data_IF_149292451376
#
_entry.id   IF_149292451376
#
_cell.length_a   1.000
_cell.length_b   1.000
_cell.length_c   1.000
_cell.angle_alpha   90.00
_cell.angle_beta   90.00
_cell.angle_gamma   90.00
#
_symmetry.space_group_name_H-M   'P 1'
#
loop_
_entity.id
_entity.type
_entity.pdbx_description
1 polymer ?
#
# COMPACT_ATOMS: atom_id res chain seq x y z
N UNK A 1 -1.33 -0.95 5.73
CA UNK A 1 -0.05 -0.93 7.01
C UNK A 1 0.28 0.37 7.90
N UNK A 2 1.07 0.02 8.62
CA UNK A 2 1.21 1.12 10.04
C UNK A 2 2.78 1.94 9.42
N UNK A 3 2.96 2.67 9.66
CA UNK A 3 4.43 3.01 9.70
C UNK A 3 4.82 2.91 11.68
N UNK A 4 6.07 2.73 11.79
CA UNK A 4 6.87 3.30 13.43
C UNK A 4 6.92 4.57 13.36
N UNK A 5 6.17 5.75 14.93
CA UNK A 5 6.79 7.04 15.04
C UNK A 5 8.63 6.62 14.79
N UNK A 6 8.53 7.88 14.38
CA UNK A 6 10.43 8.44 14.15
C UNK A 6 10.68 7.61 12.76
N UNK A 7 10.18 6.87 12.29
CA UNK A 7 10.76 6.18 11.25
C UNK A 7 10.55 7.44 10.09
N UNK A 8 11.03 7.20 8.86
CA UNK A 8 11.17 7.80 7.77
C UNK A 8 10.05 7.32 6.34
N UNK A 9 9.24 8.38 6.21
CA UNK A 9 8.68 7.37 4.65
C UNK A 9 9.40 6.86 3.78
N UNK A 10 9.47 5.80 3.44
CA UNK A 10 9.72 4.92 1.84
C UNK A 10 9.00 5.08 0.78
N UNK A 11 9.04 5.51 -0.43
CA UNK A 11 8.26 6.25 -1.54
C UNK A 11 8.91 5.51 -2.45
N UNK A 12 9.10 4.50 -3.06
CA UNK A 12 9.92 3.92 -4.18
C UNK A 12 9.35 4.51 -5.36
N UNK A 13 10.14 4.63 -6.40
CA UNK A 13 9.79 5.38 -7.82
C UNK A 13 8.53 4.30 -8.80
N UNK A 14 8.97 2.81 -8.43
CA UNK A 14 7.45 2.32 -8.92
C UNK A 14 7.20 1.36 -8.31
N UNK A 15 5.75 0.48 -8.05
CA UNK A 15 5.27 -0.43 -6.86
C UNK A 15 5.72 -1.34 -7.60
N UNK A 16 6.33 -2.31 -7.99
CA UNK A 16 6.83 -3.55 -8.39
C UNK A 16 7.17 -4.12 -7.05
N UNK A 17 6.35 -5.03 -6.52
CA UNK A 17 6.53 -6.17 -4.81
C UNK A 17 8.17 -6.53 -5.10
N UNK A 18 9.01 -5.93 -4.22
CA UNK A 18 10.54 -6.48 -4.85
C UNK A 18 10.99 -6.55 -2.81
N UNK A 19 10.17 -5.93 -2.24
CA UNK A 19 11.29 -6.15 -0.42
C UNK A 19 9.75 -7.22 0.05
N UNK A 20 10.89 -7.69 1.00
CA UNK A 20 10.21 -8.72 2.13
C UNK A 20 9.69 -8.22 3.11
N UNK A 21 8.60 -8.44 3.69
CA UNK A 21 7.93 -8.44 5.50
C UNK A 21 9.18 -8.24 6.39
N UNK A 22 10.32 -8.69 6.28
CA UNK A 22 11.28 -8.33 7.64
C UNK A 22 12.45 -6.76 7.12
N UNK A 23 12.21 -6.76 5.44
CA UNK A 23 12.97 -5.82 4.96
C UNK A 23 12.08 -4.06 5.31
N UNK A 24 10.78 -4.57 5.07
CA UNK A 24 10.09 -3.48 4.96
C UNK A 24 9.40 -3.13 7.15
N UNK A 25 9.77 -4.38 7.68
CA UNK A 25 9.61 -3.90 9.37
C UNK A 25 10.87 -3.21 9.58
N UNK A 26 12.22 -3.30 9.35
CA UNK A 26 13.74 -2.31 9.75
C UNK A 26 13.12 -1.26 9.28
N UNK A 27 12.26 -0.96 8.17
CA UNK A 27 11.81 0.75 7.84
C UNK A 27 10.80 0.70 8.38
N UNK A 28 10.50 0.45 9.88
CA UNK A 28 8.97 0.95 10.41
C UNK A 28 7.87 0.42 9.90
N UNK A 29 7.60 -0.43 8.81
CA UNK A 29 6.28 0.04 8.29
C UNK A 29 6.08 -1.88 9.13
N UNK A 30 4.87 -2.39 9.46
CA UNK A 30 3.92 -3.12 9.89
C UNK A 30 2.61 -3.51 9.29
N UNK A 31 2.49 -4.93 8.69
CA UNK A 31 1.16 -5.03 8.48
C UNK A 31 0.00 -5.03 9.56
N UNK A 32 -1.25 -4.45 9.06
CA UNK A 32 -2.56 -3.98 10.31
C UNK A 32 -3.58 -5.53 9.94
N UNK A 33 -3.26 -6.35 9.10
CA UNK A 33 -4.16 -7.64 8.50
C UNK A 33 -2.78 -8.81 8.65
N UNK A 34 -3.52 -10.32 9.24
CA UNK A 34 -2.37 -11.19 8.85
C UNK A 34 -2.23 -10.91 7.06
N UNK A 35 -1.12 -11.31 6.82
CA UNK A 35 -0.37 -11.48 5.29
C UNK A 35 0.63 -12.69 5.25
N UNK A 36 1.09 -13.04 4.14
CA UNK A 36 1.90 -14.29 4.06
C UNK A 36 3.10 -14.00 4.45
N UNK A 37 3.67 -14.99 4.90
CA UNK A 37 5.04 -14.80 5.50
C UNK A 37 6.19 -14.31 4.58
N UNK A 38 6.23 -15.08 3.36
CA UNK A 38 6.73 -15.28 2.15
C UNK A 38 6.25 -13.71 1.16
N UNK A 39 5.35 -13.06 1.47
CA UNK A 39 4.90 -12.28 0.68
C UNK A 39 6.15 -10.97 0.39
N UNK A 40 5.98 -10.61 -0.93
CA UNK A 40 6.84 -9.43 -1.49
C UNK A 40 5.72 -8.42 -1.42
N UNK A 41 6.62 -6.96 -0.92
CA UNK A 41 5.57 -6.10 -1.10
C UNK A 41 6.51 -5.11 -1.61
N UNK A 42 5.89 -3.52 -1.93
CA UNK A 42 6.29 -2.49 -1.70
C UNK A 42 5.43 -1.50 -0.99
N UNK A 43 6.14 0.05 -0.34
CA UNK A 43 5.00 0.98 0.32
C UNK A 43 4.44 1.45 -0.78
N UNK A 44 3.21 2.22 -0.56
CA UNK A 44 2.53 2.95 -1.20
C UNK A 44 2.20 3.96 -0.04
N UNK A 45 2.52 5.33 -0.22
CA UNK A 45 1.57 6.45 1.03
C UNK A 45 0.58 7.09 -0.14
N UNK A 46 0.03 7.40 0.76
CA UNK A 46 -1.60 8.88 0.01
C UNK A 46 -1.69 9.63 0.88
N UNK A 47 -1.74 11.03 0.64
CA UNK A 47 -2.11 11.78 1.62
C UNK A 47 -3.65 11.55 1.99
N UNK A 48 -4.71 11.74 2.84
CA UNK A 48 -5.77 11.52 2.93
C UNK A 48 -6.60 12.53 3.70
N UNK A 49 -8.04 12.88 3.94
CA UNK A 49 -8.10 13.79 4.98
C UNK A 49 -7.92 13.92 6.12
N UNK A 50 -7.70 12.31 7.25
CA UNK A 50 -7.64 12.36 8.25
C UNK A 50 -6.26 12.07 8.72
N UNK A 51 -5.69 12.60 7.05
CA UNK A 51 -4.16 12.39 7.35
C UNK A 51 -3.68 11.29 6.59
N UNK A 52 -2.42 11.07 6.71
CA UNK A 52 -1.60 10.23 5.34
C UNK A 52 -2.18 8.54 6.03
N UNK A 53 -2.01 7.69 5.06
CA UNK A 53 -2.06 6.53 4.99
C UNK A 53 -0.92 5.54 3.86
N UNK A 54 -0.97 4.76 4.86
CA UNK A 54 0.31 3.72 4.05
C UNK A 54 -0.43 2.61 3.89
N UNK A 55 0.19 1.97 2.77
CA UNK A 55 -0.29 0.33 2.51
C UNK A 55 1.01 -0.50 1.89
N UNK A 56 0.82 -1.68 1.94
CA UNK A 56 1.14 -2.43 1.29
C UNK A 56 0.59 -2.63 0.15
N UNK A 57 1.69 -2.36 -1.03
CA UNK A 57 1.31 -2.88 -2.35
C UNK A 57 1.90 -4.19 -3.01
N UNK A 58 0.96 -5.24 -3.20
CA UNK A 58 1.10 -6.82 -3.68
C UNK A 58 1.20 -6.56 -5.03
N UNK A 59 1.69 -7.96 -5.46
CA UNK A 59 1.41 -8.21 -7.38
C UNK A 59 0.56 -7.95 -8.11
N UNK A 60 -0.82 -8.07 -6.90
CA UNK A 60 -1.72 -7.51 -7.69
C UNK A 60 -2.16 -6.19 -8.21
N UNK A 61 -2.18 -5.40 -7.11
CA UNK A 61 -1.96 -3.65 -6.90
C UNK A 61 -0.97 -3.25 -7.79
N UNK A 62 0.56 -4.05 -8.00
CA UNK A 62 0.90 -4.13 -8.84
C UNK A 62 0.52 -4.16 -10.32
N UNK A 63 -0.42 -4.91 -10.44
CA UNK A 63 -0.96 -5.02 -11.89
C UNK A 63 -1.85 -4.28 -12.74
N UNK A 64 -2.31 -3.25 -11.49
CA UNK A 64 -3.69 -2.15 -11.64
C UNK A 64 -2.63 -1.27 -12.49
N UNK A 65 -1.13 -0.58 -11.48
CA UNK A 65 -0.47 0.04 -12.11
C UNK A 65 0.19 -0.09 -13.60
N UNK A 66 0.06 -1.24 -14.27
CA UNK A 66 -0.01 -1.65 -15.14
C UNK A 66 -0.65 -1.25 -16.41
N UNK A 67 -1.80 -1.09 -16.45
CA UNK A 67 -2.73 -0.20 -16.89
C UNK A 67 -2.39 1.35 -17.11
N UNK A 68 -2.49 2.28 -15.94
CA UNK A 68 -1.66 3.57 -15.45
C UNK A 68 -0.89 3.60 -14.16
N UNK A 69 0.70 4.08 -15.05
CA UNK A 69 1.65 4.05 -14.15
C UNK A 69 1.86 5.24 -12.50
N UNK A 70 0.58 5.22 -11.58
CA UNK A 70 0.16 6.00 -10.88
C UNK A 70 -0.29 5.78 -9.65
N UNK A 71 0.15 5.54 -8.58
CA UNK A 71 -0.62 4.84 -7.34
C UNK A 71 -2.17 5.76 -6.77
N UNK A 72 -2.20 6.51 -7.18
CA UNK A 72 -3.24 7.27 -6.82
C UNK A 72 -4.55 6.51 -7.38
N UNK A 73 -3.83 6.56 -9.18
CA UNK A 73 -5.10 5.85 -10.49
C UNK A 73 -5.39 4.45 -9.53
N UNK A 74 -4.10 3.63 -9.26
CA UNK A 74 -3.86 1.98 -9.00
C UNK A 74 -5.24 1.97 -7.32
N UNK A 75 -4.95 3.15 -6.87
CA UNK A 75 -5.53 3.01 -5.42
C UNK A 75 -7.06 3.39 -5.72
N UNK A 76 -7.45 4.68 -7.01
CA UNK A 76 -8.64 4.84 -7.02
C UNK A 76 -9.53 3.45 -7.18
N UNK A 77 -9.01 2.64 -8.46
CA UNK A 77 -9.37 1.54 -8.81
C UNK A 77 -9.85 0.56 -7.58
N UNK A 78 -8.64 0.43 -7.05
CA UNK A 78 -9.14 -0.68 -5.62
C UNK A 78 -10.26 -0.49 -4.77
N UNK A 79 -10.28 1.04 -4.35
CA UNK A 79 -11.18 1.47 -3.29
C UNK A 79 -12.64 1.16 -3.81
N UNK A 80 -12.43 1.83 -4.90
CA UNK A 80 -13.91 1.68 -6.20
C UNK A 80 -14.49 0.30 -6.21
N UNK A 81 -13.38 -0.67 -6.68
CA UNK A 81 -13.82 -2.10 -6.70
C UNK A 81 -14.55 -2.58 -4.98
N UNK A 82 -13.99 -1.98 -3.96
CA UNK A 82 -14.61 -2.17 -2.39
C UNK A 82 -15.54 -1.84 -2.14
N UNK A 83 -15.40 -0.27 -2.56
CA UNK A 83 -17.09 0.44 -2.32
C UNK A 83 -18.02 -0.44 -3.14
N UNK A 84 -18.23 -1.25 -4.54
CA UNK A 84 -19.07 -1.20 -5.34
C UNK A 84 -19.16 -2.84 -4.88
N UNK A 85 -17.96 -3.71 -4.13
CA UNK A 85 -18.61 -4.90 -3.40
C UNK A 85 -19.21 -4.60 -1.96
N UNK A 86 -19.38 -3.51 -1.55
CA UNK A 86 -19.86 -3.07 0.31
C UNK A 86 -18.95 -3.18 0.93
N UNK A 87 -18.25 -2.93 0.73
CA UNK A 87 -17.02 -2.43 1.52
C UNK A 87 -16.51 -1.69 2.28
N UNK A 88 -16.47 -1.31 2.93
CA UNK A 88 -16.15 0.58 4.02
C UNK A 88 -14.30 0.18 3.74
N UNK A 89 -14.20 1.70 2.74
CA UNK A 89 -12.88 2.17 2.66
C UNK A 89 -12.80 3.47 2.68
N UNK A 90 -11.13 3.35 3.18
CA UNK A 90 -11.02 4.56 4.17
C UNK A 90 -11.34 5.98 3.57
N UNK A 91 -11.92 6.81 4.34
CA UNK A 91 -11.45 8.38 4.07
C UNK A 91 -10.72 8.78 3.12
N UNK A 92 -11.12 9.33 1.75
CA UNK A 92 -10.24 9.96 0.69
C UNK A 92 -9.79 11.30 1.64
#
# INVERSE_FOLDING_TARGET
ARLQPGFEEFNPDNWLPTYTLPQLAQRGYSPVDPVAPDALATTVTLDGSDGKQYWFGFQNYYAITRYNNSKMYAMAVYQLSQAIAGKQIPSA
#
